data_IF_241269827010
#
_entry.id   IF_241269827010
#
_cell.length_a   1.000
_cell.length_b   1.000
_cell.length_c   1.000
_cell.angle_alpha   90.00
_cell.angle_beta   90.00
_cell.angle_gamma   90.00
#
_symmetry.space_group_name_H-M   'P 1'
#
loop_
_entity.id
_entity.type
_entity.pdbx_description
1 polymer ?
#
# COMPACT_ATOMS: atom_id res chain seq x y z
N UNK A 1 22.01 -1.27 -3.52
CA UNK A 1 20.73 -0.84 -3.52
C UNK A 1 19.37 -1.59 -3.83
N UNK A 2 19.60 -2.51 -3.22
CA UNK A 2 18.44 -4.01 -2.87
C UNK A 2 18.23 -4.11 -1.55
N UNK A 3 17.72 -3.35 -0.93
CA UNK A 3 17.63 -3.24 0.19
C UNK A 3 16.59 -4.33 0.83
N UNK A 4 16.45 -5.70 0.07
CA UNK A 4 15.19 -6.71 0.18
C UNK A 4 13.85 -6.40 -0.39
N UNK A 5 13.71 -5.17 -1.00
CA UNK A 5 13.04 -4.21 -1.97
C UNK A 5 11.50 -4.99 -1.72
N UNK A 6 11.35 -5.82 -2.26
CA UNK A 6 10.00 -6.95 -2.13
C UNK A 6 9.39 -7.00 -0.91
N UNK A 7 9.67 -6.32 0.22
CA UNK A 7 8.76 -6.27 1.17
C UNK A 7 8.51 -4.61 2.11
N UNK A 8 9.20 -3.56 1.14
CA UNK A 8 8.73 -2.17 1.00
C UNK A 8 7.34 -1.84 1.83
N UNK A 9 6.42 -2.42 1.36
CA UNK A 9 5.48 -2.33 2.26
C UNK A 9 4.90 -2.73 3.38
N UNK A 10 5.61 -3.85 4.00
CA UNK A 10 5.74 -4.78 5.03
C UNK A 10 6.54 -4.04 5.96
N UNK A 11 7.82 -3.23 5.39
CA UNK A 11 8.98 -2.51 6.19
C UNK A 11 7.78 -0.72 6.98
N UNK A 12 7.51 -0.44 5.42
CA UNK A 12 6.33 0.69 5.79
C UNK A 12 5.34 0.52 6.41
N UNK A 13 4.52 -0.70 7.01
CA UNK A 13 3.81 -0.87 7.36
C UNK A 13 4.24 -1.15 8.80
N UNK A 14 5.25 -1.91 9.33
CA UNK A 14 5.34 -2.46 10.40
C UNK A 14 7.61 -1.72 10.61
N UNK A 15 7.93 -0.75 10.75
CA UNK A 15 8.59 -0.33 10.87
C UNK A 15 9.78 -0.61 12.01
N UNK A 16 9.03 -1.34 12.91
CA UNK A 16 9.77 -2.17 14.44
C UNK A 16 10.16 -3.39 14.09
N UNK A 17 10.25 -4.06 12.89
CA UNK A 17 9.95 -5.19 12.50
C UNK A 17 11.01 -5.40 11.54
N UNK A 18 12.34 -5.81 12.44
CA UNK A 18 13.78 -6.33 11.67
C UNK A 18 13.74 -6.56 10.38
N UNK A 19 14.41 -6.22 9.40
CA UNK A 19 14.63 -6.64 7.95
C UNK A 19 14.56 -8.30 8.10
N UNK A 20 15.22 -8.95 8.58
CA UNK A 20 15.61 -10.39 8.71
C UNK A 20 14.25 -10.91 8.37
N UNK A 21 13.10 -10.42 9.26
CA UNK A 21 12.32 -10.82 10.03
C UNK A 21 10.77 -10.68 8.51
N UNK A 22 11.18 -9.82 7.82
CA UNK A 22 10.10 -9.18 6.68
C UNK A 22 9.73 -10.53 5.78
N UNK A 23 10.43 -11.35 5.26
CA UNK A 23 9.99 -12.77 5.14
C UNK A 23 8.57 -13.39 5.25
N UNK A 24 9.10 -13.54 7.27
CA UNK A 24 8.20 -14.09 7.90
C UNK A 24 7.02 -13.39 8.11
N UNK A 25 6.90 -12.03 8.26
CA UNK A 25 5.89 -11.21 8.42
C UNK A 25 5.04 -11.09 7.01
N UNK A 26 5.68 -11.03 5.91
CA UNK A 26 4.79 -11.09 4.85
C UNK A 26 4.59 -12.70 4.68
N UNK A 27 4.51 -13.55 4.83
CA UNK A 27 3.76 -15.08 4.89
C UNK A 27 2.90 -14.99 6.30
N UNK A 28 2.78 -14.02 6.97
CA UNK A 28 1.96 -14.18 7.70
C UNK A 28 0.46 -13.23 7.39
N UNK A 29 0.62 -11.78 6.53
CA UNK A 29 0.10 -11.14 6.13
C UNK A 29 -0.18 -11.20 4.41
N UNK A 30 -0.02 -12.22 4.01
CA UNK A 30 0.15 -11.80 2.22
C UNK A 30 -1.41 -12.24 1.98
N UNK A 31 -2.43 -13.10 2.57
CA UNK A 31 -3.88 -13.22 2.07
C UNK A 31 -4.80 -11.68 2.69
N UNK A 32 -4.32 -10.78 3.08
CA UNK A 32 -4.63 -9.86 3.50
C UNK A 32 -3.90 -8.54 2.31
N UNK A 33 -2.56 -8.89 1.95
CA UNK A 33 -2.45 -8.37 0.55
C UNK A 33 -2.98 -7.82 -0.44
N UNK A 34 -3.14 -6.96 -1.42
CA UNK A 34 -2.94 -7.12 -2.87
C UNK A 34 -2.15 -7.49 -3.56
N UNK A 35 -2.73 -8.32 -4.73
CA UNK A 35 -1.72 -9.26 -5.47
C UNK A 35 -0.25 -8.07 -6.00
N UNK A 36 0.57 -8.03 -6.15
CA UNK A 36 1.90 -7.23 -6.87
C UNK A 36 1.70 -7.05 -7.85
N UNK A 37 1.98 -6.06 -8.51
CA UNK A 37 2.22 -5.46 -10.36
C UNK A 37 2.88 -7.01 -10.78
N UNK A 38 2.86 -7.61 -12.07
CA UNK A 38 3.80 -8.74 -12.46
C UNK A 38 4.84 -8.41 -13.02
N UNK A 39 5.19 -6.77 -13.40
CA UNK A 39 6.50 -6.56 -13.63
C UNK A 39 6.52 -4.83 -13.66
N UNK A 40 8.08 -4.70 -14.05
CA UNK A 40 8.02 -3.49 -13.88
C UNK A 40 7.20 -2.39 -14.81
N UNK A 41 6.99 -2.79 -16.02
CA UNK A 41 6.36 -2.11 -16.79
C UNK A 41 5.11 -2.08 -16.38
N UNK A 42 4.03 -3.11 -15.97
CA UNK A 42 2.82 -3.41 -15.26
C UNK A 42 3.13 -2.29 -14.35
N UNK A 43 3.49 -2.29 -13.31
CA UNK A 43 3.92 -1.01 -12.04
C UNK A 43 3.91 0.69 -12.64
N UNK A 44 4.83 0.65 -13.98
CA UNK A 44 4.83 2.26 -14.66
C UNK A 44 3.53 2.26 -15.30
N UNK A 45 3.06 1.41 -15.76
CA UNK A 45 1.30 1.92 -16.72
C UNK A 45 0.67 2.30 -15.57
N UNK A 46 0.46 1.51 -14.73
CA UNK A 46 -0.42 2.09 -13.45
C UNK A 46 -0.32 3.16 -12.76
N UNK A 47 0.83 3.62 -12.82
CA UNK A 47 1.44 4.84 -12.41
C UNK A 47 0.96 6.07 -13.19
N UNK A 48 1.39 6.20 -14.41
CA UNK A 48 1.11 6.95 -15.69
C UNK A 48 -0.52 6.92 -15.66
N UNK A 49 -1.15 5.92 -15.72
CA UNK A 49 -2.48 6.02 -15.59
C UNK A 49 -2.97 7.08 -14.37
N UNK A 50 -2.73 6.63 -12.95
CA UNK A 50 -3.04 7.42 -12.15
C UNK A 50 -2.68 8.70 -12.10
N UNK A 51 -1.62 9.36 -12.56
CA UNK A 51 -1.24 10.63 -12.58
C UNK A 51 -2.07 11.38 -13.95
N UNK A 52 -2.36 10.58 -15.23
CA UNK A 52 -3.15 11.34 -15.41
C UNK A 52 -4.57 11.63 -15.56
N UNK A 53 -5.25 10.80 -14.23
CA UNK A 53 -6.11 10.91 -13.99
C UNK A 53 -6.41 11.89 -12.81
N UNK A 54 -5.28 12.15 -12.52
CA UNK A 54 -5.23 13.07 -11.35
C UNK A 54 -4.77 14.70 -11.75
N UNK A 55 -4.64 14.43 -13.29
CA UNK A 55 -4.77 16.04 -13.70
C UNK A 55 -6.25 16.59 -13.84
N UNK A 56 -7.15 15.77 -13.85
CA UNK A 56 -8.76 15.89 -14.01
C UNK A 56 -9.18 15.71 -12.78
N UNK A 57 -8.83 15.32 -11.98
CA UNK A 57 -9.23 15.12 -10.26
C UNK A 57 -8.40 14.46 -9.82
N UNK A 58 -7.62 15.72 -8.61
CA UNK A 58 -6.36 15.62 -7.84
C UNK A 58 -6.90 14.76 -6.24
N UNK A 59 -7.83 14.29 -6.40
CA UNK A 59 -8.83 13.31 -5.10
C UNK A 59 -8.34 12.13 -5.69
N UNK A 60 -8.33 12.02 -7.00
CA UNK A 60 -7.85 10.59 -7.60
C UNK A 60 -7.05 9.26 -6.53
N UNK A 61 -7.00 8.50 -6.50
CA UNK A 61 -6.25 7.27 -6.13
C UNK A 61 -5.98 6.07 -6.55
N UNK A 62 -5.53 5.17 -6.42
CA UNK A 62 -5.54 3.66 -7.43
C UNK A 62 -5.93 2.86 -5.90
N UNK A 63 -7.50 2.65 -6.12
CA UNK A 63 -7.85 1.18 -4.79
C UNK A 63 -7.66 -0.10 -5.88
N UNK A 64 -6.61 -0.42 -4.87
CA UNK A 64 -5.88 -2.23 -5.60
C UNK A 64 -7.22 -3.05 -4.86
N UNK A 65 -7.84 -4.26 -5.60
CA UNK A 65 -8.80 -5.21 -4.75
C UNK A 65 -7.71 -5.73 -4.02
N UNK A 66 -8.51 -6.11 -3.07
CA UNK A 66 -8.13 -6.88 -1.91
C UNK A 66 -8.43 -8.50 -1.72
N UNK A 67 -8.22 -9.88 -1.66
CA UNK A 67 -8.01 -10.82 -1.70
C UNK A 67 -9.89 -10.68 -0.75
N UNK A 68 -10.23 -11.59 -0.89
CA UNK A 68 -11.91 -11.55 0.12
C UNK A 68 -11.67 -12.00 1.98
N UNK A 69 -10.93 -12.93 1.74
CA UNK A 69 -10.08 -13.05 3.10
C UNK A 69 -9.56 -11.65 3.92
N UNK A 70 -9.76 -10.61 3.36
CA UNK A 70 -8.80 -9.37 3.83
C UNK A 70 -10.16 -8.73 4.59
N UNK A 71 -9.96 -8.01 5.59
CA UNK A 71 -10.71 -7.45 6.31
C UNK A 71 -11.38 -6.33 5.56
N UNK A 72 -12.47 -5.14 5.66
CA UNK A 72 -12.89 -4.50 4.13
C UNK A 72 -11.88 -3.48 4.92
N UNK A 73 -11.60 -2.80 4.22
CA UNK A 73 -10.89 -0.90 4.53
C UNK A 73 -11.93 -0.18 5.26
N UNK A 74 -11.36 0.16 6.29
CA UNK A 74 -12.59 0.74 7.51
C UNK A 74 -12.17 2.79 6.85
N UNK A 75 -12.74 2.78 5.95
CA UNK A 75 -13.11 4.30 5.61
C UNK A 75 -13.18 5.57 6.49
N UNK A 76 -13.85 5.10 7.44
CA UNK A 76 -14.05 5.80 8.84
C UNK A 76 -12.85 6.46 9.72
N UNK A 77 -11.64 5.41 8.98
CA UNK A 77 -10.48 6.10 9.84
C UNK A 77 -9.82 7.38 8.51
N UNK A 78 -9.87 7.16 7.14
CA UNK A 78 -9.72 8.16 6.31
C UNK A 78 -10.34 9.85 6.60
N UNK A 79 -11.90 9.58 7.05
CA UNK A 79 -12.60 10.86 7.39
C UNK A 79 -12.58 11.09 8.55
N UNK A 80 -11.45 10.92 9.61
CA UNK A 80 -11.08 11.43 10.62
C UNK A 80 -10.71 12.75 10.14
N UNK A 81 -11.34 13.79 10.72
CA UNK A 81 -11.09 15.06 11.01
C UNK A 81 -10.56 15.02 12.28
N UNK A 82 -8.71 14.79 12.35
CA UNK A 82 -7.78 14.95 13.23
C UNK A 82 -7.59 16.86 13.05
N UNK A 83 -8.78 17.65 13.19
CA UNK A 83 -8.43 18.48 14.07
C UNK A 83 -6.89 18.52 14.58
N UNK A 84 -5.71 18.78 14.35
CA UNK A 84 -4.76 18.59 14.58
C UNK A 84 -4.72 19.74 15.83
N UNK A 85 -4.84 18.74 17.06
CA UNK A 85 -4.49 19.01 18.24
C UNK A 85 -3.13 20.28 18.34
N UNK A 86 -3.31 21.63 18.32
CA UNK A 86 -2.14 22.49 18.10
C UNK A 86 -2.22 22.36 19.59
N UNK A 87 -1.03 22.19 19.85
CA UNK A 87 0.20 21.92 20.95
C UNK A 87 1.20 23.67 21.03
#
# INVERSE_FOLDING_TARGET
IYWNMNYHVEHHMFPMVPYHALPRLHALIKDDLPAPNTSILDAYVEVYKSLHEQRRNPAYYVRKTLPATARPYRDEFHNLDIARAAE
#
